data_IF_541376544659
#
_entry.id   IF_541376544659
#
_cell.length_a   1.000
_cell.length_b   1.000
_cell.length_c   1.000
_cell.angle_alpha   90.00
_cell.angle_beta   90.00
_cell.angle_gamma   90.00
#
_symmetry.space_group_name_H-M   'P 1'
#
loop_
_entity.id
_entity.type
_entity.pdbx_description
1 polymer ?
#
# COMPACT_ATOMS: atom_id res chain seq x y z
N UNK A 1 12.34 3.23 13.72
CA UNK A 1 13.05 3.27 12.47
C UNK A 1 12.72 4.89 11.28
N UNK A 2 12.96 5.53 10.66
CA UNK A 2 12.82 6.67 9.90
C UNK A 2 11.79 6.10 9.13
N UNK A 3 10.93 7.32 9.00
CA UNK A 3 9.91 6.93 8.01
C UNK A 3 10.34 6.41 6.29
N UNK A 4 11.38 7.26 6.24
CA UNK A 4 12.20 6.49 4.54
C UNK A 4 12.38 5.08 4.62
N UNK A 5 12.91 4.97 6.16
CA UNK A 5 13.58 3.09 6.14
C UNK A 5 12.09 2.28 6.05
N UNK A 6 10.95 2.78 6.46
CA UNK A 6 9.78 2.30 6.71
C UNK A 6 9.28 2.10 5.74
N UNK A 7 9.49 2.91 4.93
CA UNK A 7 8.46 2.96 3.28
C UNK A 7 9.16 2.30 2.65
N UNK A 8 10.61 2.18 2.25
CA UNK A 8 11.47 0.61 2.07
C UNK A 8 10.97 -0.45 2.12
N UNK A 9 10.91 -0.76 3.15
CA UNK A 9 10.74 -2.18 3.23
C UNK A 9 9.09 -2.42 3.19
N UNK A 10 8.16 -1.55 3.47
CA UNK A 10 7.34 -2.06 2.76
C UNK A 10 6.97 -2.44 0.78
N UNK A 11 7.74 -1.05 0.62
CA UNK A 11 7.98 -0.88 -1.05
C UNK A 11 8.49 -2.46 -1.43
N UNK A 12 9.53 -3.09 -0.42
CA UNK A 12 10.44 -4.07 -1.44
C UNK A 12 9.06 -5.44 -0.74
N UNK A 13 8.39 -5.31 0.48
CA UNK A 13 7.92 -6.53 0.81
C UNK A 13 6.91 -6.30 -0.54
N UNK A 14 5.94 -5.48 -0.41
CA UNK A 14 5.13 -5.43 -2.17
C UNK A 14 5.76 -5.74 -3.42
N UNK A 15 7.12 -5.32 -3.79
CA UNK A 15 7.89 -5.72 -5.11
C UNK A 15 8.10 -7.00 -5.32
N UNK A 16 7.79 -7.73 -4.11
CA UNK A 16 8.10 -9.44 -3.69
C UNK A 16 6.87 -9.99 -4.51
N UNK A 17 5.86 -9.35 -4.18
CA UNK A 17 4.32 -10.11 -4.15
C UNK A 17 4.02 -9.32 -5.68
N UNK A 18 3.55 -11.03 -6.08
CA UNK A 18 3.39 -10.81 -7.47
C UNK A 18 1.73 -10.14 -7.69
N UNK A 19 1.41 -10.29 -8.93
CA UNK A 19 -0.14 -9.81 -9.13
C UNK A 19 -0.67 -8.85 -7.87
N UNK A 20 0.14 -8.31 -7.40
CA UNK A 20 -0.50 -6.51 -6.54
C UNK A 20 0.36 -5.50 -7.53
N UNK A 21 -0.92 -4.85 -7.90
CA UNK A 21 -0.82 -3.58 -7.89
C UNK A 21 -0.71 -2.09 -7.18
N UNK A 22 0.76 -1.71 -6.78
CA UNK A 22 0.82 -1.18 -6.04
C UNK A 22 1.63 0.56 -6.48
N UNK A 23 1.20 1.64 -5.42
CA UNK A 23 1.42 3.01 -5.84
C UNK A 23 1.85 3.43 -4.28
N UNK A 24 2.50 4.64 -4.17
CA UNK A 24 3.45 5.48 -3.38
C UNK A 24 2.61 6.82 -3.54
N UNK A 25 2.12 7.37 -2.77
CA UNK A 25 1.43 8.72 -2.81
C UNK A 25 2.07 9.42 -1.65
N UNK A 26 3.15 10.48 -2.20
CA UNK A 26 3.78 11.36 -0.93
C UNK A 26 2.76 12.75 -1.09
N UNK A 27 2.32 12.46 0.21
CA UNK A 27 1.42 13.49 0.67
C UNK A 27 2.26 14.52 1.83
N UNK A 28 3.13 14.61 1.79
CA UNK A 28 3.91 15.48 2.84
C UNK A 28 3.07 17.18 2.51
N UNK A 29 3.03 17.23 1.51
CA UNK A 29 2.80 18.85 1.07
C UNK A 29 1.16 19.11 1.41
N UNK A 30 0.38 17.79 1.62
CA UNK A 30 -1.12 18.07 1.71
C UNK A 30 -1.53 17.77 3.68
N UNK A 31 -0.73 16.88 4.38
CA UNK A 31 -1.17 16.62 5.30
C UNK A 31 0.48 16.63 6.13
N UNK A 32 -0.32 17.52 7.77
CA UNK A 32 0.85 17.45 8.96
C UNK A 32 1.34 16.62 9.21
N UNK A 33 0.39 15.29 9.74
CA UNK A 33 0.82 13.88 10.19
C UNK A 33 1.09 13.10 8.73
N UNK A 34 0.63 12.94 8.26
CA UNK A 34 1.44 12.16 7.11
C UNK A 34 2.23 12.37 6.02
N UNK A 35 2.83 11.22 5.89
CA UNK A 35 3.92 11.76 4.67
C UNK A 35 3.92 10.84 3.58
N UNK A 36 3.34 9.60 3.38
CA UNK A 36 2.99 8.82 2.56
C UNK A 36 1.55 7.69 2.84
N UNK A 37 1.38 7.58 1.51
CA UNK A 37 0.02 6.93 1.38
C UNK A 37 0.85 5.50 0.26
N UNK A 38 0.59 4.36 0.34
CA UNK A 38 0.62 3.05 -0.22
C UNK A 38 -0.47 2.52 -0.37
N UNK A 39 -0.95 2.32 -1.43
CA UNK A 39 -2.33 1.56 -2.02
C UNK A 39 -1.63 0.76 -2.91
N UNK A 40 -2.30 -0.49 -2.33
CA UNK A 40 -2.17 -1.95 -2.80
C UNK A 40 -3.47 -2.52 -3.16
N UNK A 41 -3.60 -3.44 -4.40
CA UNK A 41 -4.67 -4.26 -5.12
C UNK A 41 -4.16 -5.56 -4.52
N UNK A 42 -5.33 -5.91 -4.10
CA UNK A 42 -5.04 -7.71 -3.85
C UNK A 42 -6.13 -8.08 -4.96
N UNK A 43 -6.33 -9.77 -5.23
CA UNK A 43 -7.09 -9.72 -6.28
C UNK A 43 -8.42 -10.67 -5.38
N UNK A 44 -8.27 -10.94 -3.92
CA UNK A 44 -9.13 -11.37 -3.05
C UNK A 44 -8.82 -11.52 -1.72
N UNK A 45 -10.18 -11.46 -1.57
CA UNK A 45 -9.76 -10.94 0.23
C UNK A 45 -8.81 -11.83 0.79
N UNK A 46 -8.76 -13.01 0.70
CA UNK A 46 -7.37 -13.81 0.82
C UNK A 46 -6.26 -13.76 0.86
N UNK A 47 -5.73 -13.20 -0.64
CA UNK A 47 -5.01 -12.63 -1.08
C UNK A 47 -4.94 -11.40 0.08
N UNK A 48 -5.09 -10.58 0.21
CA UNK A 48 -5.10 -9.47 1.06
C UNK A 48 -4.50 -9.57 2.50
N UNK A 49 -5.36 -10.63 2.96
CA UNK A 49 -4.76 -10.94 4.30
C UNK A 49 -3.48 -11.37 4.21
N UNK A 50 -3.17 -12.14 3.52
CA UNK A 50 -1.59 -12.64 3.11
C UNK A 50 -0.74 -11.66 2.34
N UNK A 51 -1.06 -10.51 1.42
CA UNK A 51 -0.36 -9.41 1.61
C UNK A 51 0.23 -8.41 2.87
N UNK A 52 -0.79 -8.53 3.92
CA UNK A 52 -0.82 -7.68 5.11
C UNK A 52 0.23 -8.72 5.45
N UNK A 53 0.10 -9.94 5.52
CA UNK A 53 1.01 -10.92 6.96
C UNK A 53 2.51 -10.85 6.27
N UNK A 54 2.69 -10.76 5.02
CA UNK A 54 3.54 -10.43 4.55
C UNK A 54 4.35 -9.09 4.96
N UNK A 55 3.82 -8.02 4.89
CA UNK A 55 4.41 -6.76 5.57
C UNK A 55 4.80 -7.11 6.71
N UNK A 56 3.46 -7.27 7.87
CA UNK A 56 3.81 -7.75 9.01
C UNK A 56 4.60 -7.97 9.49
N UNK A 57 5.29 -9.15 8.58
CA UNK A 57 6.26 -9.86 8.94
C UNK A 57 7.71 -9.47 8.48
N UNK A 58 7.74 -8.68 7.42
CA UNK A 58 8.91 -7.97 6.91
C UNK A 58 9.31 -6.71 7.36
N UNK A 59 8.70 -6.06 8.00
CA UNK A 59 8.33 -4.72 8.71
C UNK A 59 8.54 -4.85 10.09
N UNK A 60 9.41 -4.44 10.60
CA UNK A 60 10.41 -4.34 12.35
C UNK A 60 9.54 -3.71 12.72
N UNK A 61 8.40 -2.52 12.44
CA UNK A 61 7.50 -1.95 13.73
C UNK A 61 6.47 -2.30 13.44
N UNK A 62 5.72 -2.49 14.35
CA UNK A 62 4.32 -2.83 14.32
C UNK A 62 3.06 -1.26 14.16
N UNK A 63 2.32 -1.84 12.70
CA UNK A 63 1.66 -0.53 12.61
C UNK A 63 1.15 -0.24 14.61
N UNK A 64 0.52 0.79 14.43
CA UNK A 64 -0.18 1.65 15.66
C UNK A 64 -1.81 0.95 15.95
N UNK A 65 -2.62 0.69 14.54
CA UNK A 65 -3.87 -0.07 14.04
C UNK A 65 -4.12 -0.68 12.72
N UNK A 66 -4.90 -1.47 12.57
CA UNK A 66 -5.35 -2.14 11.63
C UNK A 66 -6.66 -2.64 11.68
N UNK A 67 -7.29 -1.62 10.76
CA UNK A 67 -8.52 -1.85 10.05
C UNK A 67 -8.83 -2.71 8.99
N UNK A 68 -10.02 -3.82 8.71
CA UNK A 68 -10.92 -4.04 7.75
C UNK A 68 -10.17 -5.75 7.62
N UNK A 69 -9.75 -6.11 8.49
CA UNK A 69 -9.12 -7.48 8.43
C UNK A 69 -10.65 -8.69 8.34
N UNK A 70 -11.72 -8.86 8.55
CA UNK A 70 -12.50 -9.01 8.52
C UNK A 70 -13.06 -9.38 7.18
N UNK A 71 -13.15 -8.57 6.84
CA UNK A 71 -13.87 -8.27 5.38
C UNK A 71 -12.79 -8.54 4.16
N UNK A 72 -11.74 -8.01 4.75
CA UNK A 72 -10.50 -8.00 3.88
C UNK A 72 -11.18 -7.18 2.46
N UNK A 73 -11.64 -6.35 2.28
CA UNK A 73 -12.19 -5.81 1.25
C UNK A 73 -11.29 -4.46 0.96
N UNK A 74 -10.95 -3.96 1.69
CA UNK A 74 -10.51 -2.89 2.26
C UNK A 74 -9.36 -2.65 3.40
N UNK A 75 -8.60 -3.14 3.72
CA UNK A 75 -7.33 -3.18 5.11
C UNK A 75 -6.38 -1.96 4.75
N UNK A 76 -6.77 -1.02 5.98
CA UNK A 76 -6.13 0.14 6.57
C UNK A 76 -4.77 -0.29 7.55
N UNK A 77 -3.88 -0.41 7.60
CA UNK A 77 -2.61 -0.34 8.07
C UNK A 77 -1.78 0.95 8.59
N UNK A 78 -2.11 1.27 9.84
CA UNK A 78 -1.79 3.04 10.05
C UNK A 78 -0.43 2.97 10.39
N UNK A 79 0.81 2.99 10.13
CA UNK A 79 2.09 3.04 10.87
C UNK A 79 2.20 4.57 10.91
N UNK A 80 1.70 5.43 11.20
CA UNK A 80 2.24 7.08 12.06
C UNK A 80 1.67 7.52 10.78
N UNK A 81 3.00 7.87 10.21
CA UNK A 81 3.69 8.61 9.12
C UNK A 81 2.95 7.83 7.37
N UNK A 82 2.88 6.58 8.14
CA UNK A 82 2.51 6.21 6.14
C UNK A 82 1.44 5.61 6.51
N UNK A 83 0.42 5.46 5.94
CA UNK A 83 -1.04 4.46 5.61
C UNK A 83 -0.89 3.38 4.13
N UNK A 84 -0.63 2.37 4.55
CA UNK A 84 -0.76 1.61 3.98
C UNK A 84 -2.58 0.64 3.77
N UNK A 85 -2.66 0.97 2.36
CA UNK A 85 -4.11 0.88 1.95
C UNK A 85 -3.97 -1.37 1.00
N UNK A 86 -4.59 -1.69 1.71
CA UNK A 86 -4.99 -3.25 0.30
C UNK A 86 -6.05 -2.93 0.45
N UNK A 87 -6.44 -3.60 -1.29
CA UNK A 87 -7.83 -3.15 -1.18
C UNK A 87 -8.28 -4.12 -2.43
N UNK A 88 -9.84 -4.80 -3.16
CA UNK A 88 -9.66 -5.24 -3.88
C UNK A 88 -9.93 -4.31 -4.61
N UNK A 89 -9.92 -4.21 -6.19
CA UNK A 89 -10.17 -3.41 -7.33
C UNK A 89 -11.00 -2.95 -7.39
N UNK A 90 -12.45 -3.66 -6.85
CA UNK A 90 -14.00 -2.71 -7.00
C UNK A 90 -13.67 -1.70 -5.82
N UNK A 91 -13.31 -2.02 -5.21
CA UNK A 91 -13.36 -0.75 -3.64
C UNK A 91 -11.83 -0.12 -4.20
N UNK A 92 -11.30 -0.17 -4.72
CA UNK A 92 -10.43 1.19 -5.04
C UNK A 92 -10.90 1.85 -6.44
N UNK A 93 -11.94 1.29 -7.21
CA UNK A 93 -12.29 2.35 -8.29
C UNK A 93 -13.55 2.78 -7.60
N UNK A 94 -14.13 2.38 -6.40
CA UNK A 94 -15.23 3.03 -5.38
C UNK A 94 -15.13 4.42 -4.68
N UNK A 95 -14.14 4.46 -3.92
CA UNK A 95 -13.14 5.13 -3.12
C UNK A 95 -12.73 6.10 -4.02
N UNK A 96 -11.38 5.79 -4.73
CA UNK A 96 -10.89 6.39 -6.00
C UNK A 96 -10.03 7.48 -4.82
N UNK A 97 -9.45 6.07 -3.95
CA UNK A 97 -8.50 7.30 -2.84
C UNK A 97 -6.76 8.43 -3.97
N UNK A 98 -6.60 7.78 -4.65
CA UNK A 98 -5.51 8.43 -5.88
C UNK A 98 -5.85 9.51 -5.76
N UNK A 99 -7.16 10.48 -6.95
CA UNK A 99 -7.42 11.29 -7.28
C UNK A 99 -7.49 12.19 -6.14
N UNK A 100 -7.43 11.77 -5.10
CA UNK A 100 -8.48 12.27 -3.48
C UNK A 100 -6.66 13.39 -3.33
N UNK A 101 -5.68 12.40 -3.63
CA UNK A 101 -4.47 12.87 -2.71
C UNK A 101 -3.33 12.86 -3.83
N UNK A 102 -3.66 12.72 -5.37
CA UNK A 102 -2.63 13.02 -5.92
C UNK A 102 -2.34 14.38 -6.43
N UNK A 103 -1.40 15.18 -6.47
CA UNK A 103 -1.29 16.01 -6.72
C UNK A 103 0.22 16.54 -8.06
N UNK A 104 0.09 16.54 -9.56
CA UNK A 104 1.53 16.52 -9.99
C UNK A 104 2.09 15.29 -10.24
N UNK A 105 3.45 15.28 -9.48
CA UNK A 105 4.06 14.26 -9.94
C UNK A 105 3.93 13.81 -8.22
N UNK A 106 3.66 13.59 -7.34
CA UNK A 106 3.37 12.74 -5.66
C UNK A 106 3.49 11.68 -5.92
N UNK A 107 3.17 10.70 -7.21
CA UNK A 107 2.67 9.12 -7.21
C UNK A 107 4.08 8.59 -8.11
N UNK A 108 4.10 7.41 -7.50
CA UNK A 108 5.30 6.38 -8.07
C UNK A 108 4.41 4.98 -7.87
N UNK A 109 4.91 4.14 -8.99
CA UNK A 109 3.89 2.61 -8.76
C UNK A 109 5.28 2.17 -8.49
N UNK A 110 4.80 1.15 -7.35
CA UNK A 110 5.74 -0.15 -6.92
C UNK A 110 6.13 -1.01 -7.99
N UNK A 111 7.28 -1.29 -8.53
CA UNK A 111 7.06 -2.33 -9.93
C UNK A 111 7.34 -3.85 -9.26
N UNK A 112 6.57 -4.36 -9.94
CA UNK A 112 6.72 -5.78 -9.52
C UNK A 112 7.63 -6.83 -10.50
N UNK A 113 8.17 -7.49 -10.03
CA UNK A 113 9.13 -8.15 -10.94
C UNK A 113 8.19 -8.95 -12.08
N UNK A 114 7.35 -9.78 -11.66
CA UNK A 114 6.74 -10.38 -12.94
C UNK A 114 5.31 -9.46 -13.88
N UNK A 115 5.42 -8.51 -13.33
CA UNK A 115 4.64 -7.77 -14.20
C UNK A 115 5.20 -6.99 -15.26
N UNK A 116 6.16 -7.22 -15.56
CA UNK A 116 6.85 -6.40 -16.55
C UNK A 116 6.60 -7.21 -18.01
N UNK A 117 7.11 -8.55 -17.40
CA UNK A 117 6.96 -9.17 -18.39
C UNK A 117 6.29 -9.56 -19.37
N UNK A 118 5.62 -8.99 -19.45
CA UNK A 118 4.26 -9.46 -19.64
C UNK A 118 3.82 -8.67 -20.70
N UNK A 119 4.11 -8.74 -20.96
CA UNK A 119 4.16 -8.26 -22.23
C UNK A 119 4.08 -8.27 -23.00
N UNK A 120 3.98 -7.99 -22.97
CA UNK A 120 4.50 -7.97 -23.65
C UNK A 120 4.35 -7.88 -23.92
#
# INVERSE_FOLDING_TARGET
METTDLLKKIEKTLEGSKKVASLVIDVTKKSEFLQYIVLSSAASPKEARELLLKVLEAVPVEPLNIEGIEKAEWIVADYGKILLHIFLPEAREKYNLEKLWTVGDNVHEIKTAPKQKVKK
#
